data_IF_302384358633
#
_entry.id   IF_302384358633
#
_cell.length_a   1.000
_cell.length_b   1.000
_cell.length_c   1.000
_cell.angle_alpha   90.00
_cell.angle_beta   90.00
_cell.angle_gamma   90.00
#
_symmetry.space_group_name_H-M   'P 1'
#
loop_
_entity.id
_entity.type
_entity.pdbx_description
1 polymer ?
#
# COMPACT_ATOMS: atom_id res chain seq x y z
N UNK A 1 -19.64 -0.75 28.48
CA UNK A 1 -18.26 -0.89 27.64
C UNK A 1 -17.43 -2.39 27.39
N UNK A 2 -17.27 -2.57 26.73
CA UNK A 2 -16.38 -3.83 26.18
C UNK A 2 -15.60 -4.55 27.59
N UNK A 3 -16.13 -5.23 28.43
CA UNK A 3 -15.35 -6.00 29.55
C UNK A 3 -14.04 -6.70 29.52
N UNK A 4 -12.77 -5.60 29.08
CA UNK A 4 -11.58 -6.00 29.31
C UNK A 4 -10.83 -6.61 30.49
N UNK A 5 -10.86 -8.17 30.23
CA UNK A 5 -10.19 -8.31 31.24
C UNK A 5 -8.94 -9.77 30.98
N UNK A 6 -8.59 -9.89 31.77
CA UNK A 6 -6.74 -10.52 32.16
C UNK A 6 -6.69 -11.90 31.36
N UNK A 7 -5.97 -11.87 30.25
CA UNK A 7 -6.03 -12.68 29.14
C UNK A 7 -7.18 -12.45 28.00
N UNK A 8 -7.65 -11.49 27.69
CA UNK A 8 -8.40 -11.15 26.73
C UNK A 8 -6.94 -10.38 25.89
N UNK A 9 -7.64 -11.14 24.49
CA UNK A 9 -7.06 -10.35 23.09
C UNK A 9 -7.27 -8.69 22.74
N UNK A 10 -6.52 -7.84 22.62
CA UNK A 10 -6.88 -6.93 22.17
C UNK A 10 -5.46 -6.03 21.48
N UNK A 11 -6.44 -5.01 20.54
CA UNK A 11 -5.66 -4.34 19.44
C UNK A 11 -5.93 -2.69 19.95
N UNK A 12 -4.68 -1.66 19.29
CA UNK A 12 -5.32 -0.18 20.00
C UNK A 12 -6.40 0.10 18.58
N UNK A 13 -7.10 0.47 19.12
CA UNK A 13 -8.55 1.20 18.82
C UNK A 13 -8.59 2.22 17.39
N UNK A 14 -7.75 2.95 17.75
CA UNK A 14 -6.77 3.73 16.87
C UNK A 14 -5.65 3.41 16.33
N UNK A 15 -5.79 2.59 15.04
CA UNK A 15 -5.02 2.23 14.03
C UNK A 15 -5.16 2.71 12.73
N UNK A 16 -3.49 3.13 12.27
CA UNK A 16 -3.70 3.66 10.75
C UNK A 16 -4.16 2.37 10.11
N UNK A 17 -4.45 2.77 8.98
CA UNK A 17 -5.23 1.52 7.51
C UNK A 17 -3.69 0.79 7.18
N UNK A 18 -3.08 2.12 6.68
CA UNK A 18 -1.45 1.65 6.19
C UNK A 18 -0.16 2.42 7.39
N UNK A 19 0.46 1.65 7.41
CA UNK A 19 1.47 2.97 7.65
C UNK A 19 2.80 3.29 6.74
N UNK A 20 3.44 4.24 7.27
CA UNK A 20 4.45 5.36 6.86
C UNK A 20 5.39 4.28 5.95
N UNK A 21 5.79 4.05 5.34
CA UNK A 21 6.94 3.23 4.56
C UNK A 21 6.29 2.51 3.76
N UNK A 22 4.62 2.31 3.92
CA UNK A 22 4.06 1.17 2.77
C UNK A 22 4.28 1.79 0.99
N UNK A 23 4.51 0.42 0.31
CA UNK A 23 4.90 0.38 -0.82
C UNK A 23 3.19 0.36 -1.42
N UNK A 24 2.97 1.35 -2.55
CA UNK A 24 1.85 1.69 -3.05
C UNK A 24 2.34 1.84 -4.61
N UNK A 25 1.09 1.56 -5.69
CA UNK A 25 1.19 2.32 -6.67
C UNK A 25 0.23 2.85 -7.53
N UNK A 26 -0.01 3.87 -8.52
CA UNK A 26 -1.03 4.60 -8.72
C UNK A 26 -0.91 4.54 -10.55
N UNK A 27 -1.93 4.74 -11.04
CA UNK A 27 -2.33 4.87 -12.43
C UNK A 27 -3.15 5.49 -13.03
N UNK A 28 -3.62 6.89 -12.00
CA UNK A 28 -4.07 7.63 -12.64
C UNK A 28 -3.73 8.29 -13.54
N UNK A 29 -2.33 8.84 -14.27
CA UNK A 29 -1.90 9.30 -15.46
C UNK A 29 -2.29 8.28 -16.77
N UNK A 30 -2.64 7.32 -16.34
CA UNK A 30 -1.86 5.80 -17.85
C UNK A 30 -0.41 5.91 -17.73
N UNK A 31 0.21 5.87 -16.63
CA UNK A 31 1.69 5.63 -16.44
C UNK A 31 1.83 5.00 -14.99
N UNK A 32 2.13 3.88 -15.16
CA UNK A 32 1.90 3.11 -13.56
C UNK A 32 3.23 3.75 -12.80
N UNK A 33 2.83 4.22 -11.41
CA UNK A 33 4.15 5.11 -10.89
C UNK A 33 4.14 4.09 -9.34
N UNK A 34 5.34 3.64 -8.85
CA UNK A 34 5.15 3.36 -7.88
C UNK A 34 5.77 4.42 -6.71
N UNK A 35 5.47 4.34 -5.86
CA UNK A 35 5.54 5.66 -4.50
C UNK A 35 5.36 4.50 -3.30
N UNK A 36 6.41 4.95 -2.32
CA UNK A 36 6.41 4.76 -0.92
C UNK A 36 5.75 5.56 0.13
N UNK A 37 4.48 5.63 0.59
CA UNK A 37 3.94 6.20 1.55
C UNK A 37 4.77 7.20 2.45
N UNK A 38 5.04 8.15 2.77
CA UNK A 38 5.40 8.94 3.58
C UNK A 38 4.85 8.81 5.41
N UNK A 39 3.37 9.27 5.12
CA UNK A 39 2.64 9.38 6.17
C UNK A 39 1.65 8.26 6.34
N UNK A 40 1.44 7.78 7.99
CA UNK A 40 0.33 6.95 8.06
C UNK A 40 -0.98 7.50 7.68
N UNK A 41 -1.82 6.24 7.02
CA UNK A 41 -3.34 6.50 6.58
C UNK A 41 -4.26 5.72 7.42
N UNK A 42 -5.35 6.52 8.06
CA UNK A 42 -6.19 6.80 8.72
C UNK A 42 -7.65 6.29 8.03
N UNK A 43 -7.59 6.83 6.98
CA UNK A 43 -9.00 6.98 6.22
C UNK A 43 -8.70 7.23 4.11
N UNK A 44 -9.33 5.76 3.76
CA UNK A 44 -9.01 5.53 2.32
C UNK A 44 -9.65 6.77 1.65
N UNK A 45 -10.64 7.84 2.31
CA UNK A 45 -10.94 9.12 1.40
C UNK A 45 -9.95 10.15 1.41
N UNK A 46 -8.75 9.98 1.73
CA UNK A 46 -7.91 11.35 2.25
C UNK A 46 -6.67 10.84 1.00
N UNK A 47 -5.84 11.94 0.83
CA UNK A 47 -4.66 12.10 -0.45
C UNK A 47 -3.53 12.25 0.15
N UNK A 48 -2.38 11.42 0.45
CA UNK A 48 -1.73 11.52 1.21
C UNK A 48 -0.39 11.66 0.00
N UNK A 49 0.96 11.40 0.78
CA UNK A 49 2.31 11.72 0.43
C UNK A 49 2.86 10.71 -0.35
N UNK A 50 3.42 10.20 -0.84
CA UNK A 50 4.19 9.24 -1.93
C UNK A 50 5.60 9.85 -2.37
N UNK A 51 6.99 9.27 -1.69
CA UNK A 51 7.90 9.29 -2.38
C UNK A 51 7.95 8.55 -3.40
N UNK A 52 8.32 8.99 -4.97
CA UNK A 52 8.13 8.06 -6.02
C UNK A 52 9.38 6.99 -5.71
N UNK A 53 9.35 5.93 -6.52
CA UNK A 53 10.26 5.84 -6.85
C UNK A 53 10.69 4.88 -8.25
N UNK A 54 11.79 5.12 -8.42
CA UNK A 54 12.24 4.46 -10.19
C UNK A 54 12.79 3.27 -9.79
N UNK A 55 12.44 2.63 -11.14
CA UNK A 55 12.08 0.73 -11.13
C UNK A 55 13.65 0.43 -11.16
N UNK A 56 14.40 1.31 -10.93
CA UNK A 56 16.26 1.44 -10.81
C UNK A 56 16.17 1.25 -9.08
N UNK A 57 15.70 1.92 -8.86
CA UNK A 57 15.77 2.15 -7.03
C UNK A 57 14.91 0.99 -6.48
N UNK A 58 13.61 0.42 -6.87
CA UNK A 58 12.99 -0.95 -6.71
C UNK A 58 14.36 -2.74 -6.60
N UNK A 59 15.26 -2.41 -7.85
CA UNK A 59 15.77 -3.96 -7.25
C UNK A 59 17.28 -3.85 -6.42
N UNK A 60 16.89 -1.96 -6.21
CA UNK A 60 18.28 -1.94 -4.83
C UNK A 60 17.32 -3.11 -3.31
N UNK A 61 15.98 -3.13 -3.42
CA UNK A 61 15.63 -2.86 -1.80
C UNK A 61 15.68 -4.95 -1.35
N UNK A 62 15.42 -5.51 -2.89
CA UNK A 62 15.66 -6.78 -2.54
C UNK A 62 16.91 -7.36 -2.11
N UNK A 63 18.01 -6.31 -2.12
CA UNK A 63 19.33 -7.05 -1.69
C UNK A 63 19.89 -6.25 -0.47
N UNK A 64 18.92 -5.35 0.06
CA UNK A 64 18.96 -4.80 1.42
C UNK A 64 18.21 -5.74 2.15
N UNK A 65 17.59 -6.21 2.00
CA UNK A 65 16.47 -7.32 2.83
C UNK A 65 17.32 -8.87 3.36
N UNK A 66 18.33 -8.51 2.00
CA UNK A 66 19.34 -9.96 2.43
C UNK A 66 21.19 -9.63 2.72
N UNK A 67 21.26 -8.02 3.42
CA UNK A 67 22.48 -8.17 3.89
C UNK A 67 22.11 -7.11 5.01
N UNK A 68 21.72 -7.85 6.26
CA UNK A 68 21.66 -7.21 7.45
C UNK A 68 22.54 -8.73 8.35
N UNK A 69 22.46 -10.00 7.75
CA UNK A 69 23.51 -10.76 8.19
C UNK A 69 25.09 -10.59 7.38
N UNK A 70 26.47 -10.54 8.81
CA UNK A 70 27.78 -10.26 8.02
C UNK A 70 28.09 -9.04 7.41
N UNK A 71 28.54 -7.49 8.91
CA UNK A 71 29.74 -7.37 9.05
C UNK A 71 30.16 -6.85 9.89
N UNK A 72 31.74 -7.61 10.97
CA UNK A 72 32.37 -7.44 12.27
C UNK A 72 32.39 -5.83 12.23
N UNK A 73 32.41 -5.67 13.72
CA UNK A 73 32.93 -4.42 14.43
C UNK A 73 34.37 -3.72 14.14
N UNK A 74 34.88 -2.43 14.11
CA UNK A 74 35.82 -2.08 14.29
C UNK A 74 35.79 -0.61 14.95
N UNK A 75 35.92 -0.50 16.23
CA UNK A 75 36.38 0.95 17.26
C UNK A 75 36.00 2.21 17.54
N UNK A 76 35.73 2.11 18.43
CA UNK A 76 35.63 3.67 19.21
C UNK A 76 36.12 4.38 19.24
N UNK A 77 36.23 5.65 19.43
CA UNK A 77 36.54 6.91 19.93
C UNK A 77 35.37 7.92 20.39
N UNK A 78 35.81 8.15 21.66
CA UNK A 78 34.24 9.09 22.50
C UNK A 78 34.57 10.43 21.93
N UNK A 79 33.18 11.02 21.46
CA UNK A 79 33.59 12.88 21.03
C UNK A 79 31.79 13.14 22.08
N UNK A 80 32.49 13.44 23.29
CA UNK A 80 31.97 14.36 24.17
C UNK A 80 30.45 15.03 24.06
N UNK A 81 29.37 14.77 24.56
CA UNK A 81 28.35 15.61 24.73
C UNK A 81 28.67 17.34 24.95
N UNK A 82 28.33 18.12 23.76
CA UNK A 82 28.24 19.66 24.22
C UNK A 82 26.51 19.96 23.40
N UNK A 83 26.16 20.00 24.68
CA UNK A 83 24.77 20.53 24.19
C UNK A 83 24.38 22.25 23.81
N UNK A 84 24.25 22.58 22.63
CA UNK A 84 24.27 24.11 22.32
C UNK A 84 22.99 24.54 22.91
N UNK A 85 23.18 25.86 23.33
CA UNK A 85 22.47 26.89 24.39
C UNK A 85 21.14 27.06 23.56
N UNK A 86 19.87 26.70 24.23
CA UNK A 86 19.03 27.16 23.77
C UNK A 86 18.42 28.76 23.31
N UNK A 87 17.86 29.02 22.58
CA UNK A 87 17.41 30.42 22.18
C UNK A 87 16.36 30.87 23.05
N UNK A 88 16.67 32.30 23.55
CA UNK A 88 15.88 32.70 24.42
C UNK A 88 15.27 34.29 23.42
N UNK A 89 14.04 34.74 24.19
CA UNK A 89 12.73 35.38 23.48
C UNK A 89 13.35 36.63 22.88
N UNK A 90 12.26 37.23 22.33
CA UNK A 90 12.25 38.92 21.14
C UNK A 90 11.76 39.73 22.75
N UNK A 91 12.68 41.36 21.58
CA UNK A 91 12.50 42.54 22.22
C UNK A 91 12.19 43.45 21.10
N UNK A 92 10.75 43.71 21.49
CA UNK A 92 10.10 45.00 20.02
C UNK A 92 10.28 46.11 20.40
N UNK A 93 10.74 46.70 19.65
CA UNK A 93 10.39 48.28 20.01
C UNK A 93 10.03 48.75 18.48
N UNK A 94 9.17 50.01 17.73
CA UNK A 94 8.83 50.13 17.02
C UNK A 94 9.83 51.61 16.33
N UNK A 95 9.94 52.30 15.07
CA UNK A 95 9.30 53.07 14.40
C UNK A 95 10.30 53.93 13.59
N UNK A 96 9.78 54.79 12.52
CA UNK A 96 9.78 56.05 11.65
C UNK A 96 11.01 56.07 10.66
N UNK A 97 10.84 55.84 9.57
CA UNK A 97 10.19 56.65 8.41
C UNK A 97 11.71 57.45 7.95
N UNK A 98 11.92 56.80 6.49
CA UNK A 98 12.51 57.72 5.03
C UNK A 98 14.25 58.34 5.38
N UNK A 99 14.70 58.62 4.32
CA UNK A 99 14.73 59.03 3.27
C UNK A 99 15.68 58.66 2.08
N UNK A 100 15.54 59.05 0.80
CA UNK A 100 16.70 59.19 -0.18
C UNK A 100 17.45 58.03 -0.70
N UNK A 101 17.28 57.91 -2.44
CA UNK A 101 18.74 57.29 -2.89
C UNK A 101 19.64 58.29 -3.16
N UNK A 102 20.37 57.83 -3.48
CA UNK A 102 21.27 57.84 -4.76
C UNK A 102 22.79 56.90 -5.33
N UNK A 103 23.27 56.34 -6.09
CA UNK A 103 24.05 55.87 -6.87
C UNK A 103 25.59 55.72 -5.84
N UNK A 104 26.52 54.76 -6.20
CA UNK A 104 27.70 54.20 -7.42
C UNK A 104 28.57 52.96 -6.91
N UNK A 105 29.04 52.28 -7.88
CA UNK A 105 30.20 51.20 -7.88
C UNK A 105 31.28 51.45 -7.74
N UNK A 106 32.42 50.75 -7.76
CA UNK A 106 32.90 49.71 -7.69
C UNK A 106 33.56 49.22 -6.51
N UNK A 107 34.06 48.10 -6.30
CA UNK A 107 35.67 47.23 -6.37
C UNK A 107 35.41 45.74 -5.96
N UNK A 108 36.03 44.85 -6.71
CA UNK A 108 36.80 43.69 -6.73
C UNK A 108 36.62 42.54 -5.27
N UNK A 109 35.61 41.71 -5.63
CA UNK A 109 36.22 39.91 -5.53
C UNK A 109 35.68 38.62 -6.12
N UNK A 110 35.96 38.03 -7.01
CA UNK A 110 35.27 36.91 -7.62
C UNK A 110 35.28 35.85 -6.36
N UNK A 111 34.54 35.45 -5.70
CA UNK A 111 34.22 34.21 -5.21
C UNK A 111 33.44 33.30 -6.13
N UNK A 112 33.73 32.60 -7.11
CA UNK A 112 32.66 31.93 -7.68
C UNK A 112 32.27 30.21 -6.57
N UNK A 113 31.08 30.75 -5.44
CA UNK A 113 30.32 29.82 -5.34
C UNK A 113 30.20 28.91 -5.70
N UNK A 114 30.64 27.42 -6.06
CA UNK A 114 30.45 25.95 -5.86
C UNK A 114 28.42 25.74 -6.25
N UNK A 115 28.26 25.69 -7.68
CA UNK A 115 26.66 25.45 -7.89
C UNK A 115 26.67 24.19 -6.81
N UNK A 116 25.09 24.32 -6.23
CA UNK A 116 24.60 23.46 -5.45
C UNK A 116 24.48 21.99 -6.31
N UNK A 117 25.07 21.54 -5.49
CA UNK A 117 24.86 19.75 -6.11
C UNK A 117 23.49 19.87 -6.35
N UNK A 118 22.47 18.94 -7.15
CA UNK A 118 21.76 18.88 -7.81
C UNK A 118 21.06 17.87 -6.18
N UNK A 119 20.61 18.54 -5.46
CA UNK A 119 19.80 17.39 -4.53
C UNK A 119 18.65 16.61 -4.99
N UNK A 120 18.95 15.86 -5.36
CA UNK A 120 17.65 14.94 -5.16
C UNK A 120 16.68 15.37 -4.79
N UNK A 121 15.52 15.59 -5.90
CA UNK A 121 14.05 16.57 -6.11
C UNK A 121 13.74 15.28 -5.87
N UNK A 122 13.33 15.29 -4.20
CA UNK A 122 12.77 14.08 -3.73
C UNK A 122 11.34 14.23 -4.42
N UNK A 123 11.00 13.17 -5.47
CA UNK A 123 9.82 13.21 -6.36
C UNK A 123 8.52 12.94 -5.30
N UNK A 124 8.66 13.89 -4.67
CA UNK A 124 7.11 13.67 -3.62
C UNK A 124 5.85 14.02 -4.65
N UNK A 125 5.11 12.99 -4.65
CA UNK A 125 3.53 13.17 -5.12
C UNK A 125 2.22 13.06 -4.31
N UNK A 126 1.30 13.65 -4.01
CA UNK A 126 0.13 13.75 -3.10
C UNK A 126 -0.66 13.04 -4.34
N UNK A 127 -1.05 11.72 -3.76
CA UNK A 127 -2.06 10.65 -4.76
C UNK A 127 -3.20 10.83 -3.90
N UNK A 128 -4.70 10.34 -4.45
CA UNK A 128 -5.49 9.98 -3.84
C UNK A 128 -5.86 8.49 -3.62
N UNK A 129 -5.87 8.46 -2.00
CA UNK A 129 -5.98 6.97 -1.94
C UNK A 129 -6.73 5.94 -3.04
N UNK A 130 -8.03 6.57 -2.86
CA UNK A 130 -8.86 5.82 -3.69
C UNK A 130 -8.70 4.89 -5.36
N UNK A 131 -7.21 6.00 -5.56
CA UNK A 131 -6.77 5.59 -6.56
C UNK A 131 -5.19 4.89 -6.85
N UNK A 132 -5.02 4.29 -5.50
CA UNK A 132 -3.65 4.06 -4.94
C UNK A 132 -4.12 2.64 -4.55
N UNK A 133 -3.46 1.37 -5.15
CA UNK A 133 -3.18 -0.11 -4.29
C UNK A 133 -1.82 -0.01 -3.79
N UNK A 134 -2.27 -0.44 -2.56
CA UNK A 134 -0.99 -0.86 -1.59
C UNK A 134 -0.13 -1.89 -2.43
N UNK A 135 1.03 -2.05 -1.62
CA UNK A 135 1.57 -3.60 -2.39
C UNK A 135 2.02 -4.57 -1.01
N UNK A 136 2.20 -3.47 0.20
CA UNK A 136 2.58 -4.18 1.25
C UNK A 136 1.40 -5.24 1.83
N UNK A 137 1.83 -6.62 2.09
CA UNK A 137 0.81 -7.28 2.97
C UNK A 137 0.52 -6.86 4.09
N UNK A 138 -0.36 -6.60 4.30
CA UNK A 138 -0.77 -5.58 5.65
C UNK A 138 -0.89 -6.33 6.57
N UNK A 139 0.34 -5.62 7.16
CA UNK A 139 0.47 -5.66 8.89
C UNK A 139 0.07 -5.93 9.91
N UNK A 140 -0.65 -7.19 9.97
CA UNK A 140 -1.79 -7.66 10.94
C UNK A 140 -1.24 -6.86 12.03
N UNK A 141 -2.73 -6.06 12.11
CA UNK A 141 -2.85 -5.27 13.32
C UNK A 141 -2.09 -5.69 14.70
N UNK A 142 -1.47 -5.13 15.59
CA UNK A 142 -0.33 -5.97 16.51
C UNK A 142 -1.81 -6.39 17.64
N UNK A 143 -1.68 -7.52 17.77
CA UNK A 143 -3.03 -8.09 18.98
C UNK A 143 -2.04 -8.54 20.18
N UNK A 144 -2.11 -7.23 21.53
CA UNK A 144 -1.78 -7.85 22.60
C UNK A 144 -2.66 -8.92 23.09
N UNK A 145 -1.76 -9.15 24.35
CA UNK A 145 -2.53 -9.56 25.42
C UNK A 145 -2.49 -9.42 26.83
N UNK A 146 -4.02 -8.62 27.76
CA UNK A 146 -4.07 -8.45 28.64
C UNK A 146 -3.54 -8.77 30.09
N UNK A 147 -2.53 -8.96 30.77
CA UNK A 147 -2.08 -9.03 31.67
C UNK A 147 -2.66 -8.91 33.25
N UNK A 148 -3.05 -7.44 33.04
CA UNK A 148 -3.98 -6.92 33.85
C UNK A 148 -4.57 -6.08 33.94
N UNK A 149 -5.66 -6.00 34.36
CA UNK A 149 -6.64 -4.75 34.10
C UNK A 149 -6.53 -3.85 36.14
N UNK A 150 -6.40 -2.83 35.83
CA UNK A 150 -6.12 -1.64 36.94
C UNK A 150 -7.34 -0.56 36.85
N UNK A 151 -8.71 -0.67 37.21
CA UNK A 151 -9.40 0.50 36.94
C UNK A 151 -9.57 1.22 35.14
N UNK A 152 -9.19 2.32 35.07
CA UNK A 152 -9.07 2.84 33.61
C UNK A 152 -8.11 2.38 32.95
N UNK A 153 -6.95 1.62 33.32
CA UNK A 153 -5.75 1.55 32.94
C UNK A 153 -5.73 -0.14 32.85
N UNK A 154 -5.25 -0.57 31.39
CA UNK A 154 -4.43 -1.97 31.38
C UNK A 154 -2.53 -2.35 30.98
N UNK A 155 -2.41 -3.14 31.33
CA UNK A 155 -1.74 -3.47 30.79
C UNK A 155 -1.07 -4.76 30.45
N UNK A 156 -0.95 -4.42 28.67
CA UNK A 156 -0.87 -5.75 27.54
C UNK A 156 0.70 -5.84 27.20
N UNK A 157 1.06 -6.99 26.87
CA UNK A 157 1.88 -7.80 26.19
C UNK A 157 1.65 -7.87 24.63
N UNK A 158 2.28 -7.41 23.78
CA UNK A 158 2.09 -7.30 22.56
C UNK A 158 3.43 -8.06 21.72
N UNK A 159 3.38 -8.87 21.41
CA UNK A 159 4.52 -9.91 20.40
C UNK A 159 5.04 -8.92 18.98
N UNK A 160 6.25 -8.75 19.68
CA UNK A 160 7.38 -8.43 18.66
C UNK A 160 8.07 -6.86 19.19
N UNK A 161 7.99 -6.53 20.56
CA UNK A 161 8.55 -5.20 21.07
C UNK A 161 9.78 -5.61 21.54
N UNK A 162 10.52 -6.88 21.45
CA UNK A 162 11.99 -6.83 21.53
C UNK A 162 12.30 -7.87 20.30
N UNK A 163 13.63 -7.27 19.70
CA UNK A 163 14.27 -7.43 18.97
C UNK A 163 15.63 -8.06 20.13
N UNK A 164 15.25 -9.42 20.53
CA UNK A 164 16.47 -10.00 21.38
C UNK A 164 15.83 -11.35 21.07
N UNK A 165 16.65 -12.36 20.02
CA UNK A 165 17.04 -13.96 20.30
C UNK A 165 16.13 -14.96 20.33
N UNK A 166 16.00 -15.87 19.14
CA UNK A 166 15.02 -16.80 19.58
C UNK A 166 15.83 -17.61 20.79
N UNK A 167 14.67 -17.56 21.88
CA UNK A 167 14.96 -18.83 23.03
C UNK A 167 13.75 -19.38 22.87
N UNK A 168 13.80 -20.73 23.26
CA UNK A 168 12.71 -21.40 23.17
C UNK A 168 11.97 -21.69 24.75
N UNK A 169 10.92 -21.34 25.06
CA UNK A 169 10.42 -21.79 26.14
C UNK A 169 11.15 -21.58 27.59
N UNK A 170 11.05 -20.49 28.21
CA UNK A 170 11.00 -20.71 29.77
C UNK A 170 10.09 -20.41 30.38
N UNK A 171 8.60 -21.48 30.42
CA UNK A 171 7.71 -21.30 31.03
C UNK A 171 8.18 -21.33 32.83
N UNK A 172 9.18 -20.79 33.19
CA UNK A 172 9.80 -21.40 34.36
C UNK A 172 9.86 -20.60 35.29
N UNK A 173 9.87 -20.09 36.58
CA UNK A 173 9.35 -18.94 37.80
C UNK A 173 10.32 -18.01 37.73
N UNK A 174 11.14 -18.14 37.00
CA UNK A 174 12.69 -16.80 36.64
C UNK A 174 12.51 -16.22 35.78
N UNK A 175 11.35 -16.16 35.28
CA UNK A 175 11.10 -15.16 34.27
C UNK A 175 11.79 -13.46 34.81
N UNK A 176 13.01 -13.10 34.23
CA UNK A 176 13.61 -11.59 34.90
C UNK A 176 12.36 -10.36 34.93
N UNK A 177 11.78 -9.55 35.71
CA UNK A 177 10.76 -8.82 35.66
C UNK A 177 10.81 -7.88 34.83
N UNK A 178 12.01 -7.77 34.62
CA UNK A 178 12.40 -6.43 33.76
C UNK A 178 12.23 -6.98 32.07
N UNK A 179 12.35 -7.98 31.94
CA UNK A 179 12.15 -8.36 30.46
C UNK A 179 10.59 -8.34 30.57
N UNK A 180 9.54 -8.87 31.25
CA UNK A 180 8.25 -8.74 31.37
C UNK A 180 7.80 -7.26 31.30
N UNK A 181 8.62 -6.53 31.97
CA UNK A 181 7.86 -5.28 31.58
C UNK A 181 8.73 -4.32 30.52
N UNK A 182 9.75 -4.87 29.90
CA UNK A 182 10.26 -4.30 28.06
C UNK A 182 8.40 -4.95 27.49
N UNK A 183 8.13 -6.14 27.50
CA UNK A 183 7.29 -6.57 26.78
C UNK A 183 6.04 -5.98 26.84
N UNK A 184 5.59 -5.27 28.17
CA UNK A 184 4.33 -4.66 28.28
C UNK A 184 4.32 -3.06 28.31
N UNK A 185 3.25 -2.60 27.62
CA UNK A 185 3.05 -1.59 27.27
C UNK A 185 1.36 -1.16 28.22
N UNK A 186 1.25 -0.06 29.28
CA UNK A 186 0.02 0.65 30.23
C UNK A 186 -0.80 1.34 28.91
N UNK A 187 -1.93 1.34 28.92
CA UNK A 187 -2.77 1.61 28.26
C UNK A 187 -4.21 1.65 28.61
N UNK A 188 -4.80 2.74 28.04
CA UNK A 188 -6.07 3.26 29.03
C UNK A 188 -7.43 2.24 28.00
N UNK A 189 -8.25 1.68 28.69
CA UNK A 189 -9.37 0.78 28.34
C UNK A 189 -10.25 1.49 27.14
N UNK A 190 -10.21 2.75 26.79
CA UNK A 190 -10.77 3.45 25.99
C UNK A 190 -9.92 3.58 24.61
N UNK A 191 -8.42 3.40 24.47
CA UNK A 191 -7.80 2.96 23.86
C UNK A 191 -7.60 1.34 22.95
N UNK A 192 -8.80 0.51 23.59
CA UNK A 192 -8.24 -0.83 23.07
C UNK A 192 -9.30 -0.94 22.90
N UNK A 193 -9.43 -2.47 21.85
CA UNK A 193 -10.64 -2.82 21.39
C UNK A 193 -10.41 -4.48 21.65
N UNK A 194 -11.48 -5.35 22.08
CA UNK A 194 -11.23 -6.29 21.94
C UNK A 194 -11.30 -7.10 20.14
N UNK A 195 -10.08 -8.31 20.19
CA UNK A 195 -10.13 -8.78 19.28
C UNK A 195 -10.59 -9.82 18.99
N UNK A 196 -11.84 -9.93 18.65
CA UNK A 196 -12.88 -11.36 18.53
C UNK A 196 -11.51 -12.14 16.94
N UNK A 197 -11.10 -13.38 17.88
CA UNK A 197 -10.13 -14.19 16.62
C UNK A 197 -11.31 -14.46 15.67
N UNK A 198 -11.05 -14.11 14.60
CA UNK A 198 -12.58 -14.55 13.11
C UNK A 198 -12.20 -13.00 12.49
N UNK A 199 -12.17 -12.38 13.00
CA UNK A 199 -11.95 -10.79 12.27
C UNK A 199 -11.07 -10.12 11.29
N UNK A 200 -11.91 -10.54 10.22
CA UNK A 200 -10.48 -10.27 8.76
C UNK A 200 -9.99 -8.79 9.27
N UNK A 201 -9.15 -8.48 8.75
CA UNK A 201 -8.55 -7.35 8.65
C UNK A 201 -9.48 -6.09 7.99
N UNK A 202 -9.39 -4.87 8.82
CA UNK A 202 -10.44 -4.14 8.02
C UNK A 202 -10.02 -3.29 6.44
N UNK A 203 -8.82 -4.12 5.83
CA UNK A 203 -8.35 -3.57 4.76
C UNK A 203 -8.66 -4.74 3.78
N UNK A 204 -9.62 -3.87 2.44
CA UNK A 204 -10.03 -4.84 1.46
C UNK A 204 -8.42 -5.54 0.97
N UNK A 205 -8.79 -6.81 0.93
CA UNK A 205 -7.89 -7.99 0.33
C UNK A 205 -7.76 -7.48 -1.49
N UNK A 206 -6.85 -6.92 -2.34
CA UNK A 206 -6.94 -5.97 -3.24
C UNK A 206 -6.16 -7.64 -4.30
N UNK A 207 -5.61 -8.37 -3.46
CA UNK A 207 -4.51 -9.19 -4.19
C UNK A 207 -4.94 -11.01 -4.06
N UNK A 208 -5.34 -11.24 -5.67
CA UNK A 208 -6.06 -12.47 -5.81
C UNK A 208 -4.06 -13.35 -5.96
N UNK A 209 -3.69 -13.87 -4.86
CA UNK A 209 -3.26 -14.66 -4.13
C UNK A 209 -2.79 -15.64 -5.12
N UNK A 210 -4.03 -16.33 -5.86
CA UNK A 210 -4.07 -17.69 -6.75
C UNK A 210 -4.76 -17.07 -7.80
N UNK A 211 -4.67 -17.97 -9.42
CA UNK A 211 -5.30 -17.35 -10.15
C UNK A 211 -6.52 -17.99 -10.24
N UNK A 212 -8.30 -17.01 -10.17
CA UNK A 212 -9.17 -17.77 -9.81
C UNK A 212 -9.42 -18.31 -11.75
N UNK A 213 -10.34 -19.29 -11.81
CA UNK A 213 -11.46 -19.86 -12.54
C UNK A 213 -12.20 -19.70 -12.78
N UNK A 214 -12.54 -19.16 -14.07
CA UNK A 214 -13.82 -18.75 -14.40
C UNK A 214 -14.61 -19.56 -14.74
N UNK A 215 -15.54 -19.71 -14.04
CA UNK A 215 -17.08 -20.45 -13.92
C UNK A 215 -17.71 -20.91 -15.82
N UNK A 216 -16.87 -20.79 -16.49
CA UNK A 216 -17.40 -21.68 -17.71
C UNK A 216 -17.89 -23.06 -17.98
N UNK A 217 -19.07 -22.81 -18.70
CA UNK A 217 -20.21 -24.24 -18.50
C UNK A 217 -19.36 -25.45 -19.26
N UNK A 218 -19.15 -26.58 -18.38
CA UNK A 218 -18.34 -27.54 -19.28
C UNK A 218 -18.15 -27.99 -20.95
N UNK A 219 -19.43 -27.80 -21.36
CA UNK A 219 -19.89 -28.02 -22.72
C UNK A 219 -19.42 -26.93 -23.59
N UNK A 220 -18.83 -25.95 -23.08
CA UNK A 220 -18.31 -24.67 -24.08
C UNK A 220 -17.02 -24.63 -24.78
N UNK A 221 -16.97 -24.15 -26.12
CA UNK A 221 -15.92 -23.81 -26.18
C UNK A 221 -15.09 -22.56 -26.70
N UNK A 222 -14.43 -21.65 -26.24
CA UNK A 222 -14.00 -20.63 -26.06
C UNK A 222 -13.13 -20.24 -27.18
N UNK A 223 -13.64 -18.81 -28.22
CA UNK A 223 -13.80 -18.47 -29.13
C UNK A 223 -12.33 -17.40 -29.32
N UNK A 224 -12.89 -16.56 -28.46
CA UNK A 224 -12.16 -15.33 -27.88
C UNK A 224 -12.31 -14.84 -26.52
N UNK A 225 -11.53 -14.25 -25.92
CA UNK A 225 -11.01 -14.39 -24.78
C UNK A 225 -10.76 -12.33 -24.83
N UNK A 226 -11.49 -11.52 -24.18
CA UNK A 226 -10.48 -10.01 -24.03
C UNK A 226 -10.78 -9.58 -22.25
N UNK A 227 -9.72 -9.10 -21.98
CA UNK A 227 -9.96 -8.26 -20.50
C UNK A 227 -10.28 -6.71 -20.45
N UNK A 228 -11.09 -6.31 -20.19
CA UNK A 228 -11.24 -4.73 -19.37
C UNK A 228 -11.57 -4.37 -18.20
N UNK A 229 -12.21 -3.67 -17.88
CA UNK A 229 -12.34 -2.93 -16.09
C UNK A 229 -13.72 -3.40 -15.59
N UNK A 230 -14.35 -3.76 -16.66
CA UNK A 230 -15.85 -4.14 -16.36
C UNK A 230 -15.82 -5.33 -16.19
N UNK A 231 -14.70 -6.93 -16.88
CA UNK A 231 -14.64 -7.64 -16.64
C UNK A 231 -13.78 -8.38 -17.63
N UNK A 232 -13.98 -10.03 -17.45
CA UNK A 232 -13.58 -10.51 -18.75
C UNK A 232 -14.51 -10.94 -19.45
N UNK A 233 -14.68 -10.55 -20.94
CA UNK A 233 -15.02 -11.05 -22.17
C UNK A 233 -14.79 -11.36 -23.08
N UNK A 234 -15.50 -12.75 -23.04
CA UNK A 234 -15.45 -13.79 -23.75
C UNK A 234 -16.73 -13.98 -24.73
N UNK A 235 -16.19 -14.64 -26.04
CA UNK A 235 -17.43 -15.26 -27.08
C UNK A 235 -17.10 -17.00 -26.89
N UNK A 236 -18.46 -17.62 -26.49
CA UNK A 236 -18.09 -18.75 -26.31
C UNK A 236 -19.30 -19.57 -27.07
N UNK A 237 -18.94 -20.52 -27.63
CA UNK A 237 -19.78 -21.67 -28.59
C UNK A 237 -20.36 -23.18 -27.83
N UNK A 238 -21.32 -23.33 -27.90
CA UNK A 238 -22.17 -24.56 -27.11
C UNK A 238 -23.20 -25.28 -28.27
N UNK A 239 -22.16 -26.08 -28.80
CA UNK A 239 -23.05 -26.87 -29.94
C UNK A 239 -23.15 -25.94 -31.16
N UNK A 240 -24.67 -25.84 -31.29
CA UNK A 240 -24.80 -24.51 -32.31
C UNK A 240 -25.07 -22.99 -31.86
N UNK A 241 -24.63 -22.86 -30.54
CA UNK A 241 -25.17 -20.94 -30.57
C UNK A 241 -24.09 -20.81 -30.08
N UNK A 242 -23.37 -19.67 -30.00
CA UNK A 242 -22.76 -18.40 -30.12
C UNK A 242 -23.19 -17.33 -29.30
N UNK A 243 -22.28 -17.34 -27.94
CA UNK A 243 -22.81 -15.93 -26.98
C UNK A 243 -21.68 -15.60 -26.48
N UNK A 244 -21.85 -13.83 -26.05
CA UNK A 244 -21.04 -13.44 -25.45
C UNK A 244 -21.22 -13.43 -24.03
N UNK A 245 -20.54 -13.39 -23.14
CA UNK A 245 -20.18 -13.34 -21.88
C UNK A 245 -19.25 -12.56 -20.55
N UNK A 246 -19.81 -11.56 -20.21
CA UNK A 246 -18.83 -11.11 -19.41
C UNK A 246 -18.69 -11.12 -17.78
N UNK A 247 -17.46 -12.19 -17.57
CA UNK A 247 -17.64 -12.69 -16.48
C UNK A 247 -16.67 -11.23 -15.34
N UNK A 248 -17.53 -11.16 -13.97
CA UNK A 248 -16.91 -10.47 -12.99
C UNK A 248 -15.35 -10.97 -12.34
N UNK A 249 -14.83 -9.90 -12.63
CA UNK A 249 -13.11 -10.02 -11.94
C UNK A 249 -13.45 -10.38 -11.03
N UNK A 250 -13.76 -10.10 -9.81
CA UNK A 250 -14.23 -10.18 -8.32
C UNK A 250 -14.87 -12.16 -7.86
N UNK A 251 -15.92 -12.29 -8.58
CA UNK A 251 -16.65 -13.07 -8.16
C UNK A 251 -16.29 -14.49 -9.23
N UNK A 252 -15.89 -14.48 -10.35
CA UNK A 252 -15.49 -15.27 -11.59
C UNK A 252 -16.47 -15.81 -11.98
N UNK A 253 -17.95 -15.39 -11.93
CA UNK A 253 -18.88 -15.66 -12.55
C UNK A 253 -19.67 -15.01 -13.58
N UNK A 254 -20.45 -15.30 -14.80
CA UNK A 254 -21.28 -14.41 -15.74
C UNK A 254 -21.95 -13.77 -15.21
N UNK A 255 -21.54 -12.23 -15.83
CA UNK A 255 -22.80 -11.31 -15.17
C UNK A 255 -23.78 -10.78 -16.24
N UNK A 256 -23.65 -11.82 -17.18
CA UNK A 256 -23.96 -11.08 -18.43
C UNK A 256 -24.05 -12.08 -19.31
N UNK A 257 -25.14 -12.76 -20.04
CA UNK A 257 -24.76 -13.77 -21.37
C UNK A 257 -25.58 -13.08 -22.34
N UNK A 258 -25.20 -12.51 -23.84
CA UNK A 258 -26.21 -12.25 -24.55
C UNK A 258 -25.54 -12.90 -25.54
N UNK A 259 -26.97 -13.51 -26.55
CA UNK A 259 -26.76 -14.47 -27.46
C UNK A 259 -26.66 -13.78 -28.43
N UNK A 260 -26.15 -13.99 -29.78
CA UNK A 260 -25.78 -13.28 -30.98
C UNK A 260 -27.45 -13.28 -31.48
N UNK A 261 -27.68 -12.30 -32.71
CA UNK A 261 -29.03 -12.46 -33.16
C UNK A 261 -28.77 -12.95 -34.54
N UNK A 262 -27.26 -13.12 -34.92
CA UNK A 262 -27.19 -14.12 -36.19
C UNK A 262 -27.34 -15.20 -36.18
N UNK A 263 -27.00 -16.35 -37.02
CA UNK A 263 -26.79 -17.80 -37.28
C UNK A 263 -25.73 -17.99 -36.70
N UNK A 264 -25.18 -19.15 -35.72
CA UNK A 264 -23.88 -19.33 -35.57
C UNK A 264 -22.77 -19.74 -36.83
N UNK A 265 -23.50 -20.51 -37.55
CA UNK A 265 -22.26 -20.93 -38.99
C UNK A 265 -21.96 -19.42 -39.74
N UNK A 266 -23.29 -18.50 -39.80
CA UNK A 266 -22.94 -17.19 -40.50
C UNK A 266 -21.67 -16.13 -39.50
N UNK A 267 -21.76 -16.27 -38.16
CA UNK A 267 -20.63 -15.79 -37.40
C UNK A 267 -19.45 -16.39 -37.31
N UNK A 268 -19.74 -17.88 -37.31
CA UNK A 268 -18.37 -18.55 -36.95
C UNK A 268 -17.29 -18.97 -38.76
N UNK A 269 -18.29 -18.25 -39.49
CA UNK A 269 -17.59 -17.88 -40.83
C UNK A 269 -16.82 -19.08 -41.72
N UNK A 270 -15.94 -18.72 -42.40
CA UNK A 270 -14.60 -19.87 -43.07
C UNK A 270 -13.48 -20.18 -41.86
N UNK A 271 -13.89 -19.47 -40.38
CA UNK A 271 -12.44 -19.38 -40.12
C UNK A 271 -12.76 -19.44 -38.87
N UNK A 272 -13.31 -20.54 -37.92
CA UNK A 272 -13.58 -20.12 -36.21
C UNK A 272 -12.60 -19.23 -35.46
N UNK A 273 -11.29 -19.44 -36.00
CA UNK A 273 -9.94 -18.70 -35.28
C UNK A 273 -10.04 -17.81 -35.21
N UNK A 274 -10.80 -17.46 -36.53
CA UNK A 274 -10.67 -15.67 -36.80
C UNK A 274 -10.76 -14.72 -36.06
N UNK A 275 -12.36 -15.47 -35.02
CA UNK A 275 -13.15 -14.56 -34.12
C UNK A 275 -12.29 -13.96 -33.27
N UNK A 276 -12.15 -12.99 -32.72
CA UNK A 276 -11.87 -12.12 -32.13
C UNK A 276 -12.56 -10.81 -31.45
N UNK A 277 -11.98 -10.53 -29.96
CA UNK A 277 -12.53 -9.37 -29.15
C UNK A 277 -11.62 -8.50 -28.71
N UNK A 278 -12.19 -6.94 -29.31
CA UNK A 278 -11.12 -5.97 -29.22
C UNK A 278 -11.76 -5.22 -28.66
N UNK A 279 -11.50 -4.70 -27.25
CA UNK A 279 -11.23 -3.67 -26.12
C UNK A 279 -10.77 -2.21 -26.55
N UNK A 280 -10.69 -1.19 -26.36
CA UNK A 280 -10.47 0.90 -26.72
C UNK A 280 -10.41 1.18 -25.13
N UNK A 281 -10.48 0.68 -24.32
CA UNK A 281 -10.61 1.45 -23.02
C UNK A 281 -11.80 1.22 -22.54
N UNK A 282 -12.30 1.74 -21.33
CA UNK A 282 -13.54 2.13 -20.09
C UNK A 282 -14.43 2.32 -21.19
N UNK A 283 -14.60 3.70 -21.92
CA UNK A 283 -15.71 3.81 -22.50
C UNK A 283 -16.01 3.67 -24.04
N UNK A 284 -15.22 3.19 -24.76
CA UNK A 284 -14.58 2.46 -25.80
C UNK A 284 -15.91 1.34 -26.06
N UNK A 285 -16.75 1.32 -27.39
CA UNK A 285 -17.25 0.19 -27.63
C UNK A 285 -16.45 -1.33 -27.82
N UNK A 286 -17.22 -2.52 -27.48
CA UNK A 286 -15.84 -3.92 -27.73
C UNK A 286 -16.40 -3.82 -29.18
N UNK A 287 -15.18 -4.44 -29.90
CA UNK A 287 -15.47 -4.41 -31.16
C UNK A 287 -15.58 -6.23 -31.36
N UNK A 288 -16.17 -6.62 -32.20
CA UNK A 288 -16.39 -8.19 -32.47
C UNK A 288 -15.96 -8.76 -33.59
N UNK A 289 -14.50 -9.34 -34.12
CA UNK A 289 -14.49 -9.39 -35.52
C UNK A 289 -15.09 -11.23 -35.31
N UNK A 290 -15.84 -11.53 -36.26
CA UNK A 290 -16.41 -12.85 -37.19
C UNK A 290 -15.14 -13.23 -37.47
N UNK A 291 -15.81 -14.68 -38.00
CA UNK A 291 -14.56 -15.27 -38.42
C UNK A 291 -14.39 -15.91 -39.68
N UNK A 292 -15.13 -14.43 -40.70
CA UNK A 292 -14.65 -13.98 -41.82
C UNK A 292 -13.40 -13.25 -42.14
N UNK A 293 -13.60 -12.74 -40.89
CA UNK A 293 -12.52 -11.69 -40.34
C UNK A 293 -13.62 -9.67 -40.88
N UNK A 294 -14.34 -10.03 -40.92
CA UNK A 294 -15.61 -8.48 -40.33
C UNK A 294 -15.77 -8.48 -38.96
N UNK A 295 -16.04 -6.88 -39.27
CA UNK A 295 -15.84 -5.88 -37.86
C UNK A 295 -17.41 -5.65 -37.57
#
# INVERSE_FOLDING_TARGET
MPNITVGTQVCLRNNPLYHAGAVAFSISAGIPKVGVLMESVWNMNDSCRFQLRSPESLKSMEKASKAIETKPESKQEPVKTEMGPPPSPASTCSDASSIASSASMPYKRRRSTPAPKEEEKVNEEQWSLREVVFVEDVKNVPVGKVLKVDGAYVAVKFPGTSSSTNCPHSSGPDADPSSLLQDCRLLRIDELQVVKTGGTPKVPDCFQRTPKKLCIPEKTEILAVNVDSKGVHAVLKTGNWVRYCIFDLATGKAEQENNFPTSSIAFLGQNERNVAIFTAGQESPIILRDGNGTI
#
